data_IF_496282207894
#
_entry.id   IF_496282207894
#
_cell.length_a   1.000
_cell.length_b   1.000
_cell.length_c   1.000
_cell.angle_alpha   90.00
_cell.angle_beta   90.00
_cell.angle_gamma   90.00
#
_symmetry.space_group_name_H-M   'P 1'
#
loop_
_entity.id
_entity.type
_entity.pdbx_description
1 polymer ?
#
# COMPACT_ATOMS: atom_id res chain seq x y z
N UNK A 1 18.69 -19.99 -27.49
CA UNK A 1 19.65 -18.76 -26.89
C UNK A 1 19.28 -19.31 -25.11
N UNK A 2 20.06 -19.04 -24.54
CA UNK A 2 19.92 -18.56 -22.80
C UNK A 2 20.89 -17.93 -22.55
N UNK A 3 20.01 -17.18 -21.63
CA UNK A 3 20.77 -15.81 -20.96
C UNK A 3 20.84 -15.66 -19.04
N UNK A 4 21.33 -15.29 -18.74
CA UNK A 4 21.23 -15.15 -17.27
C UNK A 4 21.65 -13.89 -16.80
N UNK A 5 20.77 -13.17 -15.71
CA UNK A 5 21.54 -12.01 -15.20
C UNK A 5 21.39 -11.94 -13.72
N UNK A 6 22.43 -11.74 -12.84
CA UNK A 6 22.46 -11.36 -11.55
C UNK A 6 22.79 -10.39 -10.97
N UNK A 7 21.81 -9.42 -10.22
CA UNK A 7 22.41 -8.38 -9.53
C UNK A 7 21.91 -8.38 -8.06
N UNK A 8 23.04 -8.30 -7.44
CA UNK A 8 22.97 -7.68 -5.76
C UNK A 8 22.94 -6.03 -5.57
N UNK A 9 22.83 -5.30 -5.14
CA UNK A 9 23.07 -4.36 -4.63
C UNK A 9 21.92 -4.13 -2.81
N UNK A 10 22.97 -2.83 -2.03
CA UNK A 10 22.16 -2.43 -0.80
C UNK A 10 21.71 -1.44 -1.02
N UNK A 11 20.25 -0.89 -0.80
CA UNK A 11 19.71 0.11 -1.00
C UNK A 11 19.68 0.78 0.18
N UNK A 12 19.19 2.10 -0.04
CA UNK A 12 19.47 2.83 1.42
C UNK A 12 18.33 3.20 2.10
N UNK A 13 18.60 3.00 3.46
CA UNK A 13 17.51 2.96 4.50
C UNK A 13 17.19 4.12 4.68
N UNK A 14 15.85 4.44 4.86
CA UNK A 14 15.24 5.89 4.86
C UNK A 14 15.18 6.09 6.96
N UNK A 15 15.87 7.07 7.21
CA UNK A 15 16.33 7.72 8.63
C UNK A 15 15.63 8.85 9.04
N UNK A 16 14.15 9.60 8.52
CA UNK A 16 13.44 10.63 8.50
C UNK A 16 12.95 10.13 9.41
N UNK A 17 13.39 11.23 11.00
CA UNK A 17 12.32 11.87 12.17
C UNK A 17 12.36 12.19 12.39
N UNK A 18 12.08 13.15 11.77
CA UNK A 18 10.96 14.70 11.78
C UNK A 18 9.70 13.98 12.03
N UNK A 19 8.88 14.74 12.73
CA UNK A 19 7.16 14.51 13.30
C UNK A 19 6.51 15.03 12.08
N UNK A 20 5.64 14.10 11.98
CA UNK A 20 4.68 14.84 11.33
C UNK A 20 3.66 15.01 12.35
N UNK A 21 3.56 16.59 12.19
CA UNK A 21 2.38 17.38 13.12
C UNK A 21 1.03 16.58 13.06
N UNK A 22 0.42 16.02 13.72
CA UNK A 22 -1.01 16.25 13.70
C UNK A 22 -1.85 16.79 14.63
N UNK A 23 -1.00 17.74 15.45
CA UNK A 23 -1.42 18.82 15.89
C UNK A 23 -1.19 19.97 15.59
N UNK A 24 -1.75 20.80 15.89
CA UNK A 24 -1.90 22.67 15.50
C UNK A 24 -0.34 23.07 15.94
N UNK A 25 0.08 23.30 14.69
CA UNK A 25 1.62 24.22 14.48
C UNK A 25 2.56 23.65 13.28
N UNK A 26 2.25 23.18 12.72
CA UNK A 26 2.80 22.89 11.43
C UNK A 26 2.70 24.36 10.74
N UNK A 27 4.14 24.16 9.85
CA UNK A 27 4.56 24.61 8.96
C UNK A 27 4.61 24.14 7.53
N UNK A 28 3.78 24.52 6.82
CA UNK A 28 3.98 23.32 5.16
C UNK A 28 3.42 21.83 5.55
N UNK A 29 2.89 21.44 6.38
CA UNK A 29 2.92 19.97 6.92
C UNK A 29 4.15 19.14 7.71
N UNK A 30 4.69 19.77 8.83
CA UNK A 30 5.99 19.53 9.36
C UNK A 30 5.81 20.01 10.61
N UNK A 31 6.08 19.58 11.20
CA UNK A 31 5.99 19.78 13.14
C UNK A 31 7.18 20.21 13.39
N UNK A 32 7.24 21.89 13.61
CA UNK A 32 8.25 22.58 13.97
C UNK A 32 9.44 21.76 14.92
N UNK A 33 10.35 21.32 15.40
CA UNK A 33 11.36 20.50 16.18
C UNK A 33 10.58 19.64 17.28
N UNK A 34 9.52 19.12 16.72
CA UNK A 34 8.84 17.93 16.89
C UNK A 34 9.88 16.46 16.97
N UNK A 35 10.12 16.42 18.35
CA UNK A 35 10.74 14.80 18.63
C UNK A 35 9.73 13.60 19.42
N UNK A 36 9.65 12.95 19.92
CA UNK A 36 9.18 11.84 20.38
C UNK A 36 9.13 12.47 21.98
N UNK A 37 10.41 12.98 22.15
CA UNK A 37 10.09 13.55 23.87
C UNK A 37 9.29 14.50 24.11
N UNK A 38 9.16 15.60 23.18
CA UNK A 38 8.53 16.93 23.29
C UNK A 38 7.03 16.88 22.39
N UNK A 39 6.54 15.55 21.81
CA UNK A 39 5.45 15.82 21.47
C UNK A 39 5.03 14.20 21.99
N UNK A 40 4.08 13.95 22.55
CA UNK A 40 3.71 12.53 22.86
C UNK A 40 2.56 12.15 21.97
N UNK A 41 2.26 12.84 20.77
CA UNK A 41 1.75 12.55 19.60
C UNK A 41 2.41 12.29 18.45
N UNK A 42 3.40 11.99 18.28
CA UNK A 42 4.56 12.26 17.98
C UNK A 42 4.57 10.98 16.59
N UNK A 43 4.39 11.35 15.37
CA UNK A 43 4.28 10.72 14.24
C UNK A 43 5.94 10.97 13.11
N UNK A 44 6.71 9.81 12.98
CA UNK A 44 8.24 10.10 12.76
C UNK A 44 7.77 9.99 10.85
N UNK A 45 8.39 10.93 10.29
CA UNK A 45 8.67 10.42 8.72
C UNK A 45 8.90 8.79 8.39
N UNK A 46 9.82 8.17 8.67
CA UNK A 46 10.58 6.97 8.51
C UNK A 46 10.44 5.99 9.68
N UNK A 47 9.49 6.76 10.85
CA UNK A 47 9.05 5.36 12.12
C UNK A 47 7.88 4.84 11.75
N UNK A 48 7.29 3.58 11.79
CA UNK A 48 6.22 2.62 11.27
C UNK A 48 5.92 2.55 12.46
N UNK A 49 3.99 2.30 12.95
CA UNK A 49 3.57 1.86 13.99
C UNK A 49 3.07 2.65 14.68
N UNK A 50 3.82 4.00 14.50
CA UNK A 50 3.02 5.59 15.02
C UNK A 50 2.37 6.28 15.33
N UNK A 51 1.74 5.59 13.91
CA UNK A 51 0.51 6.48 13.12
C UNK A 51 -0.44 6.41 13.86
N UNK A 52 -0.64 5.42 15.37
CA UNK A 52 -2.01 5.22 16.02
C UNK A 52 -2.29 6.22 17.18
N UNK A 53 -3.17 7.02 17.14
CA UNK A 53 -3.30 8.14 18.16
C UNK A 53 -4.60 7.97 19.23
N UNK A 54 -4.25 8.33 20.05
CA UNK A 54 -5.52 8.35 20.71
C UNK A 54 -5.57 9.54 22.29
N UNK A 55 -6.67 10.42 22.07
CA UNK A 55 -6.57 10.72 23.27
C UNK A 55 -6.81 10.53 24.25
N UNK A 56 -6.25 11.34 25.78
CA UNK A 56 -6.73 10.87 27.00
C UNK A 56 -7.89 11.05 27.38
N UNK A 57 -8.59 11.51 26.95
CA UNK A 57 -9.86 11.87 27.39
C UNK A 57 -10.77 10.74 26.87
N UNK A 58 -10.61 10.28 25.34
CA UNK A 58 -11.55 9.39 25.10
C UNK A 58 -10.92 7.78 25.38
N UNK A 59 -9.73 7.99 26.35
CA UNK A 59 -9.03 6.41 27.45
C UNK A 59 -10.10 7.10 28.44
N UNK A 60 -9.61 7.95 28.56
CA UNK A 60 -11.06 8.08 30.39
C UNK A 60 -12.44 7.55 29.67
N UNK A 61 -13.03 8.28 28.99
CA UNK A 61 -14.37 7.60 28.93
C UNK A 61 -14.53 6.71 28.41
N UNK A 62 -13.83 6.13 28.00
CA UNK A 62 -14.12 3.99 27.70
C UNK A 62 -14.13 3.60 29.21
N UNK A 63 -13.09 4.15 29.63
CA UNK A 63 -13.05 3.54 31.20
C UNK A 63 -14.11 3.59 32.31
N UNK A 64 -14.65 4.97 32.12
CA UNK A 64 -15.61 5.27 32.53
C UNK A 64 -16.97 4.37 32.57
N UNK A 65 -17.64 3.86 31.13
CA UNK A 65 -18.41 3.23 30.51
C UNK A 65 -18.03 2.09 31.70
N UNK A 66 -17.04 1.15 31.76
CA UNK A 66 -16.54 0.32 32.55
C UNK A 66 -17.13 0.46 33.93
N UNK A 67 -16.56 1.57 34.46
CA UNK A 67 -16.63 1.49 35.71
C UNK A 67 -18.13 1.94 36.32
N UNK A 68 -18.88 2.22 34.91
CA UNK A 68 -20.79 2.71 35.69
C UNK A 68 -20.95 0.93 35.36
N UNK A 69 -20.89 0.56 34.11
CA UNK A 69 -21.65 -0.75 33.79
C UNK A 69 -21.35 -1.83 35.39
N UNK A 70 -19.98 -1.56 35.78
CA UNK A 70 -19.52 -2.21 37.10
C UNK A 70 -20.46 -2.34 38.55
N UNK A 71 -20.44 -0.75 38.34
CA UNK A 71 -21.51 -0.04 39.53
C UNK A 71 -23.03 -0.36 39.19
N UNK A 72 -23.57 -0.46 37.68
CA UNK A 72 -24.45 -0.49 37.57
C UNK A 72 -25.25 -2.40 37.94
N UNK A 73 -24.12 -3.50 37.63
CA UNK A 73 -24.24 -4.69 37.85
C UNK A 73 -24.43 -4.91 39.90
N UNK A 74 -23.60 -3.98 39.95
CA UNK A 74 -23.57 -3.55 41.83
C UNK A 74 -24.94 -3.14 42.59
N UNK A 75 -25.52 -2.65 41.83
CA UNK A 75 -26.58 -2.07 42.09
C UNK A 75 -27.94 -2.87 41.35
N UNK A 76 -27.69 -3.97 41.22
CA UNK A 76 -29.05 -4.65 40.73
C UNK A 76 -29.68 -4.36 39.40
N UNK A 77 -28.65 -3.69 38.58
CA UNK A 77 -29.16 -2.67 37.55
C UNK A 77 -29.83 -1.29 37.16
N UNK A 78 -29.74 -0.84 38.33
CA UNK A 78 -30.34 0.74 38.50
C UNK A 78 -29.33 1.61 38.25
N UNK A 79 -29.49 1.84 36.82
CA UNK A 79 -28.54 2.80 36.32
C UNK A 79 -28.62 4.40 37.08
N UNK A 80 -29.35 4.72 37.79
CA UNK A 80 -29.37 5.88 38.41
C UNK A 80 -28.83 5.91 40.04
N UNK A 81 -28.97 4.81 40.62
CA UNK A 81 -27.71 4.83 41.79
C UNK A 81 -26.58 4.59 41.29
N UNK A 82 -26.12 3.87 39.80
CA UNK A 82 -24.84 3.58 39.58
C UNK A 82 -24.09 5.04 39.26
N UNK A 83 -25.11 5.99 38.76
CA UNK A 83 -24.91 7.21 38.55
C UNK A 83 -24.51 8.15 39.66
N UNK A 84 -25.34 8.18 40.55
CA UNK A 84 -25.46 8.56 41.66
C UNK A 84 -24.15 8.35 42.61
N UNK A 85 -23.61 7.04 42.71
CA UNK A 85 -22.28 6.17 43.09
C UNK A 85 -21.04 7.03 42.53
N UNK A 86 -21.09 6.49 41.19
CA UNK A 86 -19.88 7.31 40.20
C UNK A 86 -19.89 8.84 40.75
N UNK A 87 -20.83 9.50 40.75
CA UNK A 87 -20.86 11.14 41.03
C UNK A 87 -19.92 11.37 42.74
N UNK A 88 -20.34 10.26 43.62
CA UNK A 88 -19.74 10.56 44.83
C UNK A 88 -18.30 10.25 44.65
N UNK A 89 -18.32 9.05 44.02
CA UNK A 89 -16.38 8.64 43.73
C UNK A 89 -15.75 9.97 43.14
N UNK A 90 -16.35 10.25 41.61
CA UNK A 90 -15.65 11.33 41.42
C UNK A 90 -15.67 12.69 41.57
N UNK A 91 -16.73 13.14 42.73
CA UNK A 91 -16.70 14.16 43.50
C UNK A 91 -15.98 13.95 44.76
N UNK A 92 -14.90 13.32 44.53
CA UNK A 92 -13.79 12.87 46.21
C UNK A 92 -12.49 13.12 45.47
N UNK A 93 -12.47 12.90 44.47
CA UNK A 93 -11.37 12.84 43.12
C UNK A 93 -11.18 14.73 43.30
N UNK A 94 -12.42 15.42 43.10
CA UNK A 94 -12.36 17.26 43.11
C UNK A 94 -12.11 17.85 44.00
N UNK A 95 -12.45 17.49 45.23
CA UNK A 95 -12.04 17.91 46.75
C UNK A 95 -12.64 16.88 47.93
N UNK A 96 -11.92 17.30 48.60
CA UNK A 96 -12.46 17.26 50.29
C UNK A 96 -10.76 16.73 50.27
N UNK A 97 -11.09 15.88 51.69
CA UNK A 97 -9.92 15.05 52.07
C UNK A 97 -8.91 13.89 51.23
N UNK A 98 -9.43 13.27 50.53
CA UNK A 98 -9.06 12.16 49.40
C UNK A 98 -8.53 12.99 47.94
N UNK A 99 -9.45 13.80 47.48
CA UNK A 99 -8.30 14.63 46.43
C UNK A 99 -6.72 15.08 46.75
N UNK A 100 -6.17 15.20 47.77
CA UNK A 100 -4.96 15.59 47.76
C UNK A 100 -3.52 15.32 47.00
N UNK A 101 -3.50 13.62 46.57
CA UNK A 101 -3.14 13.06 45.88
C UNK A 101 -3.84 11.80 45.32
N UNK A 102 -2.94 10.83 44.30
CA UNK A 102 -3.60 9.58 43.64
C UNK A 102 -3.39 8.68 44.88
N UNK A 103 -2.40 8.18 46.04
CA UNK A 103 -2.32 7.63 47.00
C UNK A 103 -3.49 7.69 47.88
N UNK A 104 -3.48 8.57 48.44
CA UNK A 104 -4.91 8.70 49.38
C UNK A 104 -6.26 8.54 48.31
N UNK A 105 -6.64 9.03 47.38
CA UNK A 105 -7.55 8.77 46.75
C UNK A 105 -7.68 7.29 46.18
N UNK A 106 -6.31 6.38 45.90
CA UNK A 106 -6.63 4.80 45.59
C UNK A 106 -7.22 4.39 46.84
N UNK A 107 -6.80 4.70 48.10
CA UNK A 107 -6.86 4.02 49.23
C UNK A 107 -8.42 4.24 49.94
N UNK A 108 -8.90 5.28 49.36
CA UNK A 108 -9.87 5.81 49.20
C UNK A 108 -11.22 4.96 48.81
N UNK A 109 -10.76 5.12 47.74
CA UNK A 109 -11.63 3.66 46.19
C UNK A 109 -11.69 2.30 46.68
N UNK A 110 -10.24 2.09 47.10
CA UNK A 110 -10.31 0.55 47.85
C UNK A 110 -10.94 0.18 49.34
N UNK A 111 -11.32 1.02 49.61
CA UNK A 111 -11.79 1.32 50.99
C UNK A 111 -13.87 0.93 50.45
N UNK A 112 -13.71 1.89 49.42
CA UNK A 112 -15.56 2.51 48.95
C UNK A 112 -15.58 0.92 48.20
N UNK A 113 -14.84 0.32 47.33
CA UNK A 113 -14.53 -1.32 46.73
C UNK A 113 -13.64 -1.51 46.13
N UNK A 114 -12.77 -2.04 46.60
CA UNK A 114 -11.63 -2.90 45.94
C UNK A 114 -11.45 -3.22 44.43
N UNK A 115 -12.35 -3.37 44.22
CA UNK A 115 -12.68 -3.57 42.34
C UNK A 115 -12.49 -2.82 41.86
N UNK A 116 -12.69 -0.95 42.48
CA UNK A 116 -12.94 0.14 42.07
C UNK A 116 -11.37 0.87 41.86
N UNK A 117 -10.69 0.38 42.81
CA UNK A 117 -8.87 0.67 43.21
C UNK A 117 -8.41 1.50 41.47
N UNK A 118 -8.36 -0.13 40.81
CA UNK A 118 -7.58 0.31 39.44
C UNK A 118 -8.06 1.02 38.54
N UNK A 119 -9.29 2.15 38.92
CA UNK A 119 -9.97 3.03 38.60
C UNK A 119 -9.26 4.50 38.89
N UNK A 120 -8.93 4.43 40.02
CA UNK A 120 -8.27 5.36 40.97
C UNK A 120 -7.21 6.25 39.73
N UNK A 121 -6.21 5.86 38.91
CA UNK A 121 -5.77 7.42 38.03
C UNK A 121 -6.66 7.77 37.22
N UNK A 122 -7.54 7.03 36.68
CA UNK A 122 -8.39 7.74 35.46
C UNK A 122 -9.39 8.90 35.96
N UNK A 123 -9.80 8.77 37.34
CA UNK A 123 -10.79 9.39 37.62
C UNK A 123 -10.16 10.47 38.51
N UNK A 124 -9.05 10.53 39.43
CA UNK A 124 -8.47 11.31 39.60
C UNK A 124 -7.62 12.35 38.76
N UNK A 125 -7.19 11.71 37.59
CA UNK A 125 -6.25 12.65 36.50
C UNK A 125 -7.86 13.48 35.72
N UNK A 126 -8.64 12.96 35.46
CA UNK A 126 -9.89 14.19 34.91
C UNK A 126 -10.48 14.86 35.50
N UNK A 127 -10.21 14.98 37.31
CA UNK A 127 -10.38 15.73 38.17
C UNK A 127 -9.85 16.71 38.20
N UNK A 128 -8.46 16.40 38.19
CA UNK A 128 -7.38 17.35 37.75
C UNK A 128 -7.49 18.19 36.22
N UNK A 129 -7.97 17.98 35.36
CA UNK A 129 -8.03 18.43 34.12
C UNK A 129 -6.56 17.70 33.45
N UNK A 130 -6.36 16.53 33.32
CA UNK A 130 -4.35 16.14 33.10
C UNK A 130 -4.60 15.76 31.78
N UNK A 131 -5.97 15.27 30.93
CA UNK A 131 -6.51 14.65 29.45
C UNK A 131 -7.11 15.63 28.97
N UNK A 132 -7.16 17.19 29.38
CA UNK A 132 -7.51 17.83 28.13
C UNK A 132 -6.57 18.43 27.17
N UNK A 133 -6.63 18.10 25.81
CA UNK A 133 -6.19 18.08 24.80
C UNK A 133 -4.90 17.31 24.56
N UNK A 134 -4.35 16.38 25.09
CA UNK A 134 -3.59 14.96 25.64
C UNK A 134 -3.82 14.29 24.36
N UNK A 135 -3.05 14.53 23.24
CA UNK A 135 -3.13 13.05 22.33
C UNK A 135 -1.86 12.49 22.62
N UNK A 136 -2.32 11.03 22.23
CA UNK A 136 -0.96 10.22 22.50
C UNK A 136 -0.66 9.17 21.67
N UNK A 137 0.15 9.47 20.39
CA UNK A 137 0.55 8.07 19.49
C UNK A 137 1.45 7.08 20.28
N UNK A 138 1.17 5.43 19.61
CA UNK A 138 2.19 4.03 20.03
C UNK A 138 3.55 4.65 19.39
N UNK A 139 4.10 3.62 20.34
CA UNK A 139 5.67 3.73 19.66
C UNK A 139 6.13 3.33 18.39
N UNK A 140 6.41 3.85 17.40
CA UNK A 140 7.06 2.96 16.06
C UNK A 140 8.23 2.40 16.28
N UNK A 141 8.60 1.88 15.14
CA UNK A 141 9.85 1.27 15.07
C UNK A 141 10.67 1.80 13.53
N UNK A 142 12.01 2.00 13.36
CA UNK A 142 12.55 2.39 12.81
C UNK A 142 12.72 1.71 11.36
N UNK A 143 13.29 2.32 10.31
CA UNK A 143 13.18 1.31 8.83
C UNK A 143 13.92 0.23 9.29
N UNK A 144 14.93 0.43 9.21
CA UNK A 144 16.21 -0.53 9.67
C UNK A 144 15.77 -1.72 10.65
N UNK A 145 14.79 -1.44 11.49
CA UNK A 145 14.34 -2.64 12.38
C UNK A 145 13.26 -3.37 11.68
N UNK A 146 12.63 -2.71 10.80
CA UNK A 146 11.64 -3.55 10.12
C UNK A 146 12.65 -4.40 8.94
N UNK A 147 12.90 -3.58 7.57
CA UNK A 147 13.08 -3.52 6.32
C UNK A 147 14.93 -4.14 6.09
N UNK A 148 14.65 -5.02 5.39
CA UNK A 148 15.90 -5.84 4.73
C UNK A 148 16.17 -4.45 3.66
N UNK A 149 17.26 -3.89 3.42
CA UNK A 149 17.52 -3.04 2.91
C UNK A 149 18.44 -3.99 1.37
N UNK A 150 18.70 -5.38 1.00
CA UNK A 150 18.93 -5.93 0.08
C UNK A 150 18.14 -5.89 -1.20
N UNK A 151 18.72 -5.49 -1.95
CA UNK A 151 18.10 -5.35 -3.54
C UNK A 151 18.75 -6.67 -4.01
N UNK A 152 17.99 -7.73 -4.30
CA UNK A 152 18.26 -9.15 -5.57
C UNK A 152 17.44 -8.72 -6.54
N UNK A 153 18.23 -9.01 -7.44
CA UNK A 153 17.17 -9.42 -8.97
C UNK A 153 18.57 -10.69 -9.84
N UNK A 154 17.69 -11.61 -9.83
CA UNK A 154 17.66 -12.60 -10.51
C UNK A 154 16.68 -12.89 -11.67
N UNK A 155 17.13 -13.11 -13.12
CA UNK A 155 16.54 -12.94 -14.73
C UNK A 155 17.60 -14.19 -15.23
N UNK A 156 16.67 -14.95 -15.71
CA UNK A 156 16.70 -16.53 -16.89
C UNK A 156 15.90 -15.66 -17.94
N UNK A 157 16.53 -16.23 -18.96
CA UNK A 157 16.09 -15.97 -20.52
C UNK A 157 16.30 -17.02 -21.21
N UNK A 158 15.23 -17.85 -21.94
CA UNK A 158 15.65 -18.97 -23.45
C UNK A 158 14.64 -19.04 -23.99
N UNK A 159 15.30 -19.25 -25.54
CA UNK A 159 14.75 -19.08 -26.57
C UNK A 159 15.03 -20.47 -27.47
N UNK A 160 14.17 -20.87 -28.37
CA UNK A 160 14.70 -21.71 -28.88
C UNK A 160 13.23 -21.25 -30.34
N UNK A 161 14.39 -21.80 -31.57
CA UNK A 161 13.80 -21.46 -32.88
C UNK A 161 13.67 -22.66 -33.58
N UNK A 162 13.01 -22.48 -34.52
CA UNK A 162 13.06 -23.45 -35.26
C UNK A 162 12.54 -23.15 -36.83
N UNK A 163 13.19 -23.58 -37.92
CA UNK A 163 12.40 -23.36 -39.15
C UNK A 163 12.07 -24.25 -39.42
N UNK A 164 10.47 -23.32 -40.08
CA UNK A 164 10.08 -24.63 -40.68
C UNK A 164 10.46 -25.21 -42.01
N UNK A 165 10.57 -23.80 -42.76
CA UNK A 165 11.18 -23.42 -44.16
C UNK A 165 11.79 -22.53 -44.51
N UNK A 166 12.07 -22.29 -45.25
CA UNK A 166 12.81 -20.76 -45.33
C UNK A 166 12.88 -19.39 -45.85
N UNK A 167 11.06 -19.32 -45.24
CA UNK A 167 10.31 -18.15 -45.22
C UNK A 167 9.57 -18.44 -43.78
N UNK A 168 9.87 -19.33 -43.27
CA UNK A 168 8.75 -19.81 -41.48
C UNK A 168 9.34 -19.95 -40.76
N UNK A 169 9.47 -19.16 -39.76
CA UNK A 169 10.06 -19.27 -38.29
C UNK A 169 9.20 -19.70 -36.99
N UNK A 170 8.91 -20.66 -36.40
CA UNK A 170 8.80 -20.69 -34.97
C UNK A 170 9.67 -20.75 -34.18
N UNK A 171 9.23 -20.19 -32.82
CA UNK A 171 10.01 -19.55 -31.81
C UNK A 171 9.11 -19.65 -30.57
N UNK A 172 9.64 -20.28 -29.27
CA UNK A 172 9.58 -20.63 -28.36
C UNK A 172 9.84 -19.56 -27.13
N UNK A 173 9.87 -19.10 -26.78
CA UNK A 173 10.94 -17.73 -25.58
C UNK A 173 9.77 -17.62 -24.10
N UNK A 174 11.03 -18.33 -22.97
CA UNK A 174 10.85 -17.96 -21.88
C UNK A 174 11.63 -16.92 -21.14
N UNK A 175 11.07 -15.83 -20.40
CA UNK A 175 11.46 -14.92 -19.42
C UNK A 175 10.95 -15.26 -18.00
N UNK A 176 11.83 -15.44 -16.98
CA UNK A 176 11.52 -15.74 -15.66
C UNK A 176 12.57 -14.71 -14.93
N UNK A 177 12.07 -13.84 -13.69
CA UNK A 177 12.88 -13.60 -13.00
C UNK A 177 12.18 -13.21 -11.46
N UNK A 178 13.23 -13.00 -10.22
CA UNK A 178 12.62 -12.71 -9.26
C UNK A 178 13.75 -11.60 -8.71
N UNK A 179 13.45 -10.99 -7.63
CA UNK A 179 14.02 -10.18 -6.51
C UNK A 179 13.37 -9.85 -5.77
N UNK A 180 14.12 -8.86 -4.86
CA UNK A 180 13.78 -8.10 -3.49
C UNK A 180 14.52 -6.57 -3.76
N UNK A 181 13.46 -5.89 -3.32
CA UNK A 181 13.83 -4.36 -3.44
C UNK A 181 12.34 -3.50 -2.74
N UNK A 182 12.90 -2.43 -2.07
CA UNK A 182 12.53 -1.40 -0.93
C UNK A 182 11.88 -0.38 -2.08
N UNK A 183 9.93 -0.27 -2.07
CA UNK A 183 9.29 0.58 -2.61
C UNK A 183 8.75 1.30 -1.77
N UNK A 184 9.03 2.90 -2.19
CA UNK A 184 8.09 3.51 -1.71
C UNK A 184 7.13 4.38 -2.88
N UNK A 185 5.75 4.50 -2.12
CA UNK A 185 4.39 4.52 -3.56
C UNK A 185 3.71 5.90 -2.18
N UNK A 186 2.62 5.38 -1.42
CA UNK A 186 1.77 6.07 -1.06
C UNK A 186 2.04 5.39 0.06
N UNK A 187 2.67 4.01 1.02
CA UNK A 187 3.65 4.10 1.79
C UNK A 187 4.98 3.70 1.30
N UNK A 188 5.87 2.69 2.27
CA UNK A 188 6.82 2.20 2.36
C UNK A 188 6.43 0.38 2.22
N UNK A 189 7.02 -0.16 1.36
CA UNK A 189 6.33 -1.40 0.91
C UNK A 189 7.95 -2.19 1.12
N UNK A 190 7.94 -3.29 1.55
CA UNK A 190 9.36 -4.34 1.29
C UNK A 190 9.19 -5.29 0.62
N UNK A 191 9.22 -5.17 -0.80
CA UNK A 191 9.05 -6.13 -1.74
C UNK A 191 9.86 -7.55 -1.64
N UNK A 192 10.06 -8.28 -1.50
CA UNK A 192 10.49 -9.83 -1.56
C UNK A 192 10.30 -11.18 -2.26
N UNK A 193 11.18 -11.30 -2.82
CA UNK A 193 10.46 -12.49 -3.55
C UNK A 193 9.63 -12.14 -4.81
N UNK A 194 9.44 -10.71 -5.51
CA UNK A 194 8.27 -10.52 -6.19
C UNK A 194 8.85 -11.30 -7.69
N UNK A 195 7.83 -12.23 -8.20
CA UNK A 195 7.93 -13.03 -9.48
C UNK A 195 7.59 -12.17 -10.97
N UNK A 196 8.03 -12.29 -11.91
CA UNK A 196 7.89 -12.49 -13.31
C UNK A 196 7.79 -13.21 -13.83
N UNK A 197 6.97 -14.45 -14.83
CA UNK A 197 7.54 -15.03 -16.02
C UNK A 197 6.60 -14.70 -16.60
N UNK A 198 7.23 -14.84 -17.97
CA UNK A 198 6.34 -14.94 -19.39
C UNK A 198 6.99 -15.78 -20.31
N UNK A 199 5.99 -16.54 -20.55
CA UNK A 199 5.51 -17.31 -21.93
C UNK A 199 5.40 -16.56 -23.23
N UNK A 200 5.89 -16.74 -24.19
CA UNK A 200 6.02 -16.75 -25.89
C UNK A 200 6.17 -17.51 -26.52
N UNK A 201 4.86 -17.94 -27.26
CA UNK A 201 5.00 -18.59 -28.48
C UNK A 201 4.67 -17.95 -30.08
N UNK A 202 5.79 -17.89 -31.00
CA UNK A 202 5.79 -16.94 -32.35
C UNK A 202 6.17 -17.78 -33.04
N UNK A 203 5.10 -17.40 -34.60
CA UNK A 203 5.25 -17.92 -35.79
C UNK A 203 5.41 -16.90 -36.98
N UNK A 204 6.12 -16.74 -37.11
CA UNK A 204 6.44 -15.59 -38.72
C UNK A 204 6.67 -15.83 -39.87
N UNK A 205 6.21 -15.37 -40.71
CA UNK A 205 6.90 -15.84 -42.02
C UNK A 205 6.69 -14.59 -42.80
N UNK A 206 7.00 -14.70 -44.35
CA UNK A 206 7.18 -13.58 -45.19
C UNK A 206 6.28 -12.33 -44.94
N UNK A 207 5.20 -12.64 -45.01
CA UNK A 207 3.90 -11.88 -44.93
C UNK A 207 3.08 -11.42 -43.90
N UNK A 208 2.86 -12.62 -43.05
CA UNK A 208 2.45 -12.93 -41.77
C UNK A 208 2.90 -13.19 -40.22
N UNK A 209 2.68 -12.78 -39.47
CA UNK A 209 3.17 -13.38 -37.75
C UNK A 209 2.17 -13.47 -36.97
N UNK A 210 1.72 -14.24 -36.21
CA UNK A 210 1.22 -14.62 -35.04
C UNK A 210 2.42 -14.79 -33.77
N UNK A 211 1.66 -14.77 -32.50
CA UNK A 211 1.98 -14.70 -31.37
C UNK A 211 0.95 -14.72 -30.06
N UNK A 212 1.46 -15.71 -29.39
CA UNK A 212 0.85 -15.26 -27.97
C UNK A 212 1.82 -15.65 -27.18
N UNK A 213 1.44 -14.63 -25.86
CA UNK A 213 2.26 -14.79 -24.85
C UNK A 213 1.49 -14.82 -23.72
N UNK A 214 1.94 -15.25 -22.28
CA UNK A 214 1.28 -14.96 -20.73
C UNK A 214 2.11 -14.56 -19.96
N UNK A 215 1.48 -13.59 -19.16
CA UNK A 215 2.75 -13.14 -18.26
C UNK A 215 2.00 -13.69 -16.80
N UNK A 216 2.75 -13.54 -16.28
CA UNK A 216 2.44 -14.34 -14.84
C UNK A 216 3.11 -13.43 -14.02
N UNK A 217 2.44 -12.97 -12.57
CA UNK A 217 2.76 -11.66 -11.33
C UNK A 217 2.65 -12.63 -10.17
N UNK A 218 4.21 -12.71 -9.46
CA UNK A 218 3.56 -13.16 -8.37
C UNK A 218 4.60 -12.22 -7.26
N UNK A 219 3.87 -11.48 -6.01
CA UNK A 219 4.49 -10.47 -5.09
C UNK A 219 5.18 -11.07 -4.04
N UNK A 220 5.04 -12.73 -3.61
CA UNK A 220 6.02 -13.15 -2.76
C UNK A 220 5.66 -12.86 -1.75
N UNK A 221 6.59 -12.72 -1.31
CA UNK A 221 6.53 -11.84 0.51
C UNK A 221 6.19 -10.59 0.95
N UNK A 222 5.96 -10.19 -0.23
CA UNK A 222 5.98 -8.59 0.19
C UNK A 222 4.69 -7.81 1.05
N UNK A 223 5.33 -6.67 1.83
CA UNK A 223 4.44 -6.76 2.92
C UNK A 223 4.73 -4.91 2.93
N UNK A 224 3.88 -4.41 3.76
CA UNK A 224 3.97 -3.11 4.05
C UNK A 224 4.34 -2.70 5.15
N UNK A 225 5.27 -1.88 5.22
CA UNK A 225 5.94 -1.58 6.54
C UNK A 225 5.29 -1.08 7.60
N UNK A 226 4.08 0.45 7.35
CA UNK A 226 3.12 0.77 8.18
C UNK A 226 2.54 -0.08 8.89
N UNK A 227 1.43 -0.19 7.87
CA UNK A 227 0.10 -1.47 8.31
C UNK A 227 0.82 -2.61 9.17
N UNK A 228 2.14 -3.53 8.91
CA UNK A 228 2.75 -3.93 9.29
C UNK A 228 3.15 -4.26 10.91
N UNK A 229 3.98 -2.86 11.27
CA UNK A 229 4.32 -2.62 12.23
C UNK A 229 2.93 -2.12 13.18
N UNK A 230 1.90 -1.63 12.50
CA UNK A 230 0.81 -1.42 13.56
C UNK A 230 -0.25 -2.64 13.59
N UNK A 231 -0.17 -3.33 13.35
CA UNK A 231 -0.68 -5.05 13.34
C UNK A 231 0.31 -5.42 14.48
N UNK A 232 1.97 -5.33 13.95
CA UNK A 232 2.76 -5.63 15.61
C UNK A 232 2.71 -5.67 16.39
N UNK A 233 2.74 -4.19 16.60
CA UNK A 233 2.31 -3.33 17.65
C UNK A 233 1.12 -3.96 18.72
N UNK A 234 -0.07 -4.29 17.88
CA UNK A 234 -1.56 -4.60 18.58
C UNK A 234 -1.26 -6.35 19.34
N UNK A 235 -0.59 -7.02 18.07
CA UNK A 235 0.05 -8.26 18.58
C UNK A 235 1.07 -8.81 19.77
N UNK A 236 1.82 -7.59 19.47
CA UNK A 236 2.75 -7.51 20.80
C UNK A 236 2.08 -6.84 22.19
N UNK A 237 1.28 -5.72 22.44
CA UNK A 237 0.39 -5.74 23.10
C UNK A 237 -0.80 -4.75 22.70
N UNK A 238 -1.87 -5.51 22.82
CA UNK A 238 -3.16 -4.74 22.43
C UNK A 238 -3.26 -3.08 23.03
N UNK A 239 -3.81 -1.90 22.07
CA UNK A 239 -4.31 -0.43 22.52
C UNK A 239 -4.78 -0.69 23.54
N UNK A 240 -5.60 -1.50 23.45
CA UNK A 240 -6.59 -1.95 24.98
C UNK A 240 -5.77 -1.73 25.91
N UNK A 241 -4.60 -2.02 26.24
CA UNK A 241 -4.08 -2.39 27.46
C UNK A 241 -2.53 -1.42 27.66
N UNK A 242 -2.32 -0.94 26.19
CA UNK A 242 -1.11 -0.26 26.21
C UNK A 242 -1.85 1.66 26.38
N UNK A 243 -2.68 2.30 26.22
CA UNK A 243 -3.08 3.01 26.58
C UNK A 243 -3.70 3.43 28.04
N UNK A 244 -4.71 2.37 28.29
CA UNK A 244 -5.07 2.45 29.94
C UNK A 244 -3.40 2.11 30.86
N UNK A 245 -2.54 1.88 30.34
CA UNK A 245 -0.93 1.34 31.01
C UNK A 245 -0.52 2.96 30.81
N UNK A 246 -0.54 3.42 29.52
CA UNK A 246 0.51 4.70 29.64
C UNK A 246 -0.44 5.93 30.33
N UNK A 247 -1.91 6.01 30.18
CA UNK A 247 -2.84 7.04 31.42
C UNK A 247 -2.46 6.76 32.47
N UNK A 248 -2.62 5.68 32.90
CA UNK A 248 -2.42 5.58 34.48
C UNK A 248 -0.92 5.84 35.38
N UNK A 249 -0.43 5.46 34.53
CA UNK A 249 1.75 5.97 34.44
C UNK A 249 1.44 7.52 34.55
N UNK A 250 1.08 8.11 33.66
CA UNK A 250 1.02 9.33 33.26
C UNK A 250 0.41 10.18 34.52
N UNK A 251 -0.95 9.83 35.15
CA UNK A 251 -1.35 10.61 36.31
C UNK A 251 -0.59 10.28 37.41
N UNK A 252 0.14 9.32 37.33
CA UNK A 252 1.15 8.75 38.66
C UNK A 252 2.05 9.74 38.73
N UNK A 253 2.84 10.04 37.61
CA UNK A 253 3.95 10.90 37.22
C UNK A 253 3.45 12.31 37.67
N UNK A 254 2.54 12.41 36.59
CA UNK A 254 2.18 14.13 37.45
C UNK A 254 1.56 14.18 38.54
N UNK A 255 0.88 13.33 39.31
CA UNK A 255 0.63 14.13 41.05
C UNK A 255 2.24 13.59 41.40
N UNK A 256 3.34 12.70 41.20
CA UNK A 256 4.27 13.09 41.69
C UNK A 256 5.24 14.47 41.12
N UNK A 257 4.67 15.28 40.49
CA UNK A 257 4.92 16.62 40.53
C UNK A 257 5.88 16.48 38.67
N UNK A 258 6.45 15.58 38.14
CA UNK A 258 6.76 15.56 36.94
C UNK A 258 6.05 16.85 35.78
N UNK A 259 6.68 17.04 35.21
CA UNK A 259 5.99 17.98 34.12
C UNK A 259 5.91 17.25 33.34
N UNK A 260 4.59 17.96 32.01
CA UNK A 260 3.79 17.16 31.35
C UNK A 260 4.88 16.17 30.20
N UNK A 261 5.97 16.62 29.96
CA UNK A 261 6.84 16.23 28.98
C UNK A 261 7.38 14.88 29.88
N UNK A 262 8.21 15.33 31.05
CA UNK A 262 8.74 14.06 31.46
C UNK A 262 7.81 12.67 32.02
N UNK A 263 6.76 13.52 32.66
CA UNK A 263 5.48 12.49 32.77
C UNK A 263 5.24 11.48 31.86
N UNK A 264 4.84 12.22 30.06
CA UNK A 264 4.82 11.68 29.15
C UNK A 264 5.56 10.48 28.91
N UNK A 265 7.20 10.87 28.81
CA UNK A 265 8.30 10.03 28.62
C UNK A 265 8.22 8.99 29.67
N UNK A 266 8.33 8.94 30.99
CA UNK A 266 8.27 8.02 31.96
C UNK A 266 7.30 7.20 31.95
N UNK A 267 5.87 7.97 31.42
CA UNK A 267 4.63 6.74 30.96
C UNK A 267 4.82 5.78 29.86
N UNK A 268 5.48 6.19 28.50
CA UNK A 268 5.62 5.43 27.84
C UNK A 268 6.95 4.72 27.90
N UNK A 269 7.59 4.95 29.04
CA UNK A 269 8.63 3.52 29.04
C UNK A 269 7.84 2.19 30.09
N UNK A 270 6.93 2.49 30.87
CA UNK A 270 6.01 1.93 31.34
C UNK A 270 5.18 1.31 30.18
N UNK A 271 4.40 1.94 29.96
CA UNK A 271 3.63 1.19 28.76
C UNK A 271 4.02 0.52 27.42
N UNK A 272 5.75 0.82 27.23
CA UNK A 272 6.38 0.29 26.21
C UNK A 272 6.93 -1.06 26.78
N UNK A 273 6.90 -1.84 28.09
CA UNK A 273 7.87 -2.68 28.79
C UNK A 273 7.63 -3.85 28.12
N UNK A 274 8.51 -4.25 28.03
CA UNK A 274 8.14 -6.09 27.32
C UNK A 274 8.24 -5.64 25.75
N UNK A 275 8.42 -4.64 25.06
CA UNK A 275 8.11 -4.77 23.53
C UNK A 275 9.41 -4.81 22.67
N UNK A 276 9.54 -5.27 21.98
CA UNK A 276 10.70 -6.05 20.85
C UNK A 276 11.16 -4.82 20.48
N UNK A 277 12.71 -4.96 20.71
CA UNK A 277 13.76 -3.86 19.76
C UNK A 277 14.71 -4.06 18.82
N UNK A 278 15.50 -3.57 18.31
CA UNK A 278 16.13 -3.88 17.14
C UNK A 278 15.40 -4.37 16.19
N UNK A 279 16.31 -5.19 15.33
CA UNK A 279 15.93 -5.86 13.91
C UNK A 279 14.88 -6.97 13.83
N UNK A 280 13.72 -6.60 14.50
CA UNK A 280 12.21 -7.35 14.94
C UNK A 280 11.66 -8.07 12.92
N UNK A 281 11.82 -7.24 12.00
CA UNK A 281 11.44 -8.01 10.64
C UNK A 281 12.62 -9.11 10.55
N UNK A 282 13.21 -9.05 11.13
CA UNK A 282 13.91 -10.85 11.40
C UNK A 282 13.42 -12.11 12.10
N UNK A 283 12.26 -11.73 13.16
CA UNK A 283 11.82 -12.17 13.93
C UNK A 283 10.74 -12.89 13.15
N UNK A 284 10.16 -14.42 13.95
CA UNK A 284 9.29 -15.02 14.01
C UNK A 284 7.81 -14.40 13.67
N UNK A 285 7.73 -13.60 14.43
CA UNK A 285 6.28 -12.92 15.36
C UNK A 285 6.05 -12.06 14.50
N UNK A 286 7.19 -10.87 14.01
CA UNK A 286 7.22 -9.89 12.88
C UNK A 286 6.65 -10.42 11.24
N UNK A 287 7.26 -11.82 11.08
CA UNK A 287 7.03 -12.27 9.62
C UNK A 287 5.88 -13.30 9.73
N UNK A 288 5.05 -13.52 11.12
CA UNK A 288 3.63 -13.96 11.54
C UNK A 288 3.08 -13.05 10.60
N UNK A 289 3.01 -11.95 11.04
CA UNK A 289 1.85 -10.69 10.67
C UNK A 289 2.22 -10.29 9.64
N UNK A 290 3.74 -9.89 9.05
CA UNK A 290 3.79 -9.83 7.70
C UNK A 290 3.27 -10.44 6.13
N UNK A 291 2.77 -11.76 6.93
CA UNK A 291 2.76 -13.62 5.82
C UNK A 291 1.22 -12.90 6.45
N UNK A 292 0.08 -12.85 6.83
CA UNK A 292 -0.89 -12.39 6.63
C UNK A 292 -1.37 -11.18 5.71
N UNK A 293 -2.31 -11.72 5.06
CA UNK A 293 -2.86 -10.22 4.17
C UNK A 293 -3.25 -9.36 4.43
N UNK A 294 -3.15 -8.22 4.18
CA UNK A 294 -3.63 -6.65 4.59
C UNK A 294 -5.46 -7.20 4.94
N UNK A 295 -6.21 -7.59 3.84
CA UNK A 295 -7.59 -7.98 4.16
C UNK A 295 -8.03 -8.51 4.89
N UNK A 296 -6.79 -9.40 5.81
CA UNK A 296 -7.34 -9.83 6.68
C UNK A 296 -6.67 -9.74 8.02
N UNK A 297 -6.19 -8.40 8.58
CA UNK A 297 -5.38 -7.89 9.09
C UNK A 297 -3.98 -8.43 9.73
N UNK A 298 -3.58 -8.34 8.76
CA UNK A 298 -2.07 -8.22 8.65
C UNK A 298 -1.09 -7.36 7.93
N UNK A 299 0.11 -7.59 7.05
CA UNK A 299 0.66 -6.80 6.41
C UNK A 299 1.30 -7.33 4.82
N UNK A 300 0.77 -8.01 4.50
CA UNK A 300 1.24 -9.12 2.99
C UNK A 300 0.45 -8.21 2.07
N UNK A 301 0.82 -7.91 1.28
CA UNK A 301 0.28 -7.40 0.29
C UNK A 301 0.32 -8.34 -1.06
N UNK A 302 -0.75 -9.23 -2.14
CA UNK A 302 -0.95 -9.83 -2.68
C UNK A 302 -0.96 -9.48 -4.41
N UNK A 303 -0.61 -10.22 -4.75
CA UNK A 303 -0.91 -9.81 -6.37
C UNK A 303 -0.07 -11.08 -6.80
N UNK A 304 -1.57 -12.02 -7.68
CA UNK A 304 -0.96 -13.01 -8.32
C UNK A 304 -1.90 -13.09 -9.96
N UNK A 305 -1.99 -11.89 -10.37
CA UNK A 305 -2.19 -11.27 -11.54
C UNK A 305 -1.55 -12.06 -12.93
N UNK A 306 -2.74 -12.35 -14.17
CA UNK A 306 -1.87 -12.65 -15.37
C UNK A 306 -2.80 -11.63 -16.09
N UNK A 307 -1.85 -11.86 -17.76
CA UNK A 307 -2.12 -11.31 -19.04
C UNK A 307 -1.84 -12.87 -19.82
N UNK A 308 -2.96 -12.83 -20.27
CA UNK A 308 -2.72 -13.06 -21.55
C UNK A 308 -3.01 -11.87 -22.49
N UNK A 309 -2.24 -12.39 -23.92
CA UNK A 309 -2.34 -11.70 -25.09
C UNK A 309 -2.08 -12.90 -26.56
N UNK A 310 -3.07 -11.95 -27.42
CA UNK A 310 -3.06 -12.96 -28.46
C UNK A 310 -2.68 -11.78 -29.28
N UNK A 311 -2.19 -11.76 -30.87
CA UNK A 311 -2.20 -10.76 -31.66
C UNK A 311 -1.54 -11.84 -32.92
N UNK A 312 -2.21 -11.01 -33.94
CA UNK A 312 -1.69 -11.52 -35.36
C UNK A 312 -1.51 -10.27 -36.27
N UNK A 313 -0.95 -10.15 -37.62
CA UNK A 313 -0.85 -9.45 -38.69
C UNK A 313 -0.45 -10.06 -40.02
N UNK A 314 -1.05 -9.52 -40.68
CA UNK A 314 -0.71 -9.90 -42.30
C UNK A 314 -0.49 -8.80 -43.00
N UNK A 315 1.19 -8.63 -43.97
CA UNK A 315 0.67 -7.76 -45.00
C UNK A 315 0.16 -8.73 -46.27
N UNK A 316 -1.12 -7.77 -47.00
CA UNK A 316 -1.75 -7.77 -47.88
C UNK A 316 -1.31 -7.16 -49.15
N UNK A 317 0.08 -6.96 -49.31
CA UNK A 317 0.32 -6.19 -50.62
C UNK A 317 0.94 -7.06 -51.63
N UNK A 318 1.24 -8.41 -51.41
CA UNK A 318 1.54 -9.68 -52.54
C UNK A 318 0.53 -9.96 -53.08
N UNK A 319 -0.71 -10.55 -51.83
CA UNK A 319 -2.30 -10.77 -52.38
C UNK A 319 -2.70 -10.73 -52.91
N UNK A 320 -2.70 -8.90 -52.76
CA UNK A 320 -3.26 -8.20 -53.73
C UNK A 320 -2.43 -7.81 -54.65
N UNK A 321 -1.41 -7.84 -54.97
CA UNK A 321 -0.46 -7.32 -55.96
C UNK A 321 -0.79 -5.91 -56.16
N UNK A 322 -0.32 -5.30 -54.30
CA UNK A 322 -0.61 -4.04 -54.32
C UNK A 322 1.14 -3.11 -55.22
N UNK A 323 2.04 -4.48 -55.06
CA UNK A 323 3.23 -3.66 -55.20
C UNK A 323 3.48 -2.89 -56.75
N UNK A 324 2.89 -3.44 -58.28
CA UNK A 324 2.37 -2.88 -59.02
C UNK A 324 1.58 -1.69 -58.60
N UNK A 325 1.38 -0.95 -57.57
CA UNK A 325 1.03 0.36 -57.46
C UNK A 325 1.55 0.96 -56.58
N UNK A 326 2.88 0.60 -56.28
CA UNK A 326 3.91 0.96 -55.23
C UNK A 326 3.24 1.09 -53.56
N UNK A 327 2.11 0.80 -53.38
CA UNK A 327 1.33 0.34 -52.20
C UNK A 327 1.69 -0.89 -51.76
N UNK A 328 1.78 -0.51 -50.01
CA UNK A 328 1.66 -1.67 -49.16
C UNK A 328 0.32 -1.59 -48.17
N UNK A 329 -0.43 -2.82 -47.80
CA UNK A 329 -1.07 -3.00 -46.84
C UNK A 329 -1.10 -3.87 -45.84
N UNK A 330 -1.15 -3.30 -44.80
CA UNK A 330 -0.86 -4.44 -43.80
C UNK A 330 -2.14 -4.11 -42.50
N UNK A 331 -2.57 -5.11 -42.25
CA UNK A 331 -3.88 -5.43 -41.14
C UNK A 331 -2.98 -6.36 -39.74
N UNK A 332 -3.81 -5.87 -38.92
CA UNK A 332 -3.47 -6.64 -37.68
C UNK A 332 -4.69 -6.87 -36.88
N UNK A 333 -4.53 -7.22 -35.57
CA UNK A 333 -5.35 -7.41 -34.71
C UNK A 333 -4.84 -8.33 -32.98
N UNK A 334 -5.42 -7.64 -32.26
CA UNK A 334 -4.87 -8.20 -30.73
C UNK A 334 -6.11 -8.40 -29.95
N UNK A 335 -5.83 -9.80 -28.75
CA UNK A 335 -7.24 -9.72 -27.90
C UNK A 335 -6.08 -9.78 -26.81
N UNK A 336 -6.52 -9.28 -25.40
CA UNK A 336 -5.99 -9.38 -23.98
C UNK A 336 -6.42 -9.68 -23.20
N UNK A 337 -6.28 -10.99 -22.32
CA UNK A 337 -7.06 -11.25 -20.89
C UNK A 337 -6.34 -10.73 -20.05
N UNK A 338 -6.85 -10.13 -19.21
CA UNK A 338 -6.04 -9.75 -18.00
C UNK A 338 -7.28 -10.40 -16.78
N UNK A 339 -5.99 -11.06 -15.58
CA UNK A 339 -7.04 -11.50 -14.78
C UNK A 339 -6.34 -11.50 -13.49
N UNK A 340 -7.01 -10.15 -12.66
CA UNK A 340 -6.43 -9.77 -11.33
C UNK A 340 -6.84 -10.75 -10.20
N UNK A 341 -5.92 -10.83 -9.55
CA UNK A 341 -5.86 -11.82 -8.15
C UNK A 341 -5.36 -11.21 -6.84
N UNK A 342 -5.70 -10.34 -6.34
CA UNK A 342 -4.93 -9.52 -5.38
C UNK A 342 -5.53 -10.24 -4.13
N UNK A 343 -6.66 -10.92 -3.94
CA UNK A 343 -7.55 -11.90 -2.55
C UNK A 343 -8.05 -10.28 -1.80
N UNK A 344 -7.99 -9.20 -2.85
CA UNK A 344 -8.86 -8.06 -1.85
C UNK A 344 -7.48 -7.20 -1.17
N UNK A 345 -6.20 -7.35 -1.26
CA UNK A 345 -5.01 -6.58 -1.21
C UNK A 345 -4.80 -5.11 -1.92
N UNK A 346 -5.22 -4.79 -3.07
CA UNK A 346 -4.92 -4.51 -4.22
C UNK A 346 -6.19 -3.63 -4.83
N UNK A 347 -6.89 -5.15 -5.51
CA UNK A 347 -8.13 -4.55 -5.79
C UNK A 347 -9.32 -5.59 -5.54
N UNK A 348 -10.17 -4.67 -6.01
CA UNK A 348 -11.48 -5.08 -5.30
C UNK A 348 -11.99 -6.74 -5.58
N UNK A 349 -11.33 -7.28 -5.65
CA UNK A 349 -11.34 -8.86 -6.05
C UNK A 349 -11.22 -10.09 -4.47
N UNK A 350 -11.90 -9.82 -3.41
CA UNK A 350 -12.42 -10.09 -2.22
C UNK A 350 -13.59 -11.61 -2.83
N UNK A 351 -14.48 -11.35 -3.61
CA UNK A 351 -15.19 -12.14 -4.06
C UNK A 351 -14.64 -13.20 -5.41
N UNK A 352 -13.83 -12.96 -5.86
CA UNK A 352 -13.06 -13.91 -7.02
C UNK A 352 -11.90 -12.94 -7.24
N UNK A 353 -11.79 -13.45 -8.99
CA UNK A 353 -10.79 -12.79 -9.61
C UNK A 353 -11.43 -12.10 -10.26
N UNK A 354 -10.64 -10.77 -11.00
CA UNK A 354 -11.75 -9.98 -11.70
C UNK A 354 -10.66 -9.92 -13.55
N UNK A 355 -11.61 -10.39 -14.01
CA UNK A 355 -11.67 -10.53 -15.37
C UNK A 355 -11.45 -9.59 -16.33
N UNK A 356 -9.85 -9.01 -17.10
CA UNK A 356 -10.53 -7.70 -18.13
C UNK A 356 -10.40 -8.26 -19.55
N UNK A 357 -11.72 -8.27 -20.61
CA UNK A 357 -10.88 -8.61 -21.72
C UNK A 357 -10.99 -7.12 -23.04
N UNK A 358 -9.74 -7.15 -23.71
CA UNK A 358 -9.40 -6.23 -24.83
C UNK A 358 -9.51 -6.64 -25.66
N UNK A 359 -9.73 -5.81 -26.89
CA UNK A 359 -9.14 -6.62 -28.39
C UNK A 359 -9.21 -5.01 -29.32
N UNK A 360 -8.71 -5.55 -30.05
CA UNK A 360 -8.24 -4.29 -31.13
C UNK A 360 -8.12 -5.01 -32.42
N UNK A 361 -8.13 -3.89 -33.89
CA UNK A 361 -8.22 -4.13 -34.96
C UNK A 361 -7.18 -3.03 -35.70
N UNK A 362 -6.27 -3.13 -36.21
CA UNK A 362 -5.63 -1.96 -37.64
C UNK A 362 -5.83 -2.35 -38.72
N UNK A 363 -5.51 -1.37 -39.18
CA UNK A 363 -5.02 -1.86 -40.91
C UNK A 363 -4.03 -0.46 -41.45
N UNK A 364 -3.39 -0.63 -42.31
CA UNK A 364 -2.42 0.75 -42.31
C UNK A 364 -2.09 0.25 -44.02
N UNK A 365 -2.16 1.34 -44.57
CA UNK A 365 -2.29 1.87 -46.58
C UNK A 365 -0.90 2.65 -46.16
N UNK A 366 0.11 2.03 -47.13
CA UNK A 366 1.06 3.14 -47.76
C UNK A 366 1.46 3.20 -48.69
N UNK A 367 1.65 4.82 -49.98
CA UNK A 367 1.69 4.25 -51.13
C UNK A 367 2.92 5.60 -51.58
N UNK A 368 3.45 4.72 -52.26
CA UNK A 368 4.67 5.40 -52.61
C UNK A 368 4.73 6.14 -53.81
N UNK A 369 5.21 7.48 -53.91
CA UNK A 369 4.98 8.21 -55.66
C UNK A 369 6.47 8.66 -55.77
N UNK A 370 6.48 9.22 -57.36
CA UNK A 370 7.29 9.99 -57.44
C UNK A 370 8.75 9.44 -57.49
N UNK A 371 8.82 8.26 -57.50
CA UNK A 371 10.20 7.06 -57.61
C UNK A 371 10.64 7.57 -56.37
N UNK A 372 9.68 7.05 -55.72
CA UNK A 372 10.49 7.16 -53.73
C UNK A 372 10.46 8.34 -53.44
N UNK A 373 9.92 9.44 -53.97
CA UNK A 373 10.45 10.74 -53.27
C UNK A 373 9.41 11.50 -52.29
N UNK A 374 7.91 10.54 -52.15
CA UNK A 374 6.93 10.68 -51.48
C UNK A 374 6.44 9.47 -51.34
N UNK A 375 6.43 9.22 -50.07
CA UNK A 375 5.73 7.98 -48.95
C UNK A 375 4.83 8.81 -47.91
N UNK A 376 3.14 7.94 -48.53
CA UNK A 376 2.18 8.77 -47.70
C UNK A 376 1.76 7.45 -47.31
N UNK A 377 1.52 7.40 -45.79
CA UNK A 377 0.59 6.54 -45.02
C UNK A 377 -0.72 6.98 -44.28
N UNK A 378 -1.67 5.52 -44.33
CA UNK A 378 -2.49 6.16 -43.42
C UNK A 378 -2.92 4.98 -42.95
N UNK A 379 -3.38 4.90 -41.16
CA UNK A 379 -3.92 3.94 -40.68
C UNK A 379 -4.54 4.12 -39.59
N UNK A 380 -5.40 3.25 -39.37
CA UNK A 380 -6.35 3.35 -38.27
C UNK A 380 -6.59 2.04 -37.98
N UNK A 381 -6.89 2.16 -36.22
CA UNK A 381 -6.69 1.15 -35.24
C UNK A 381 -8.16 2.08 -34.79
N UNK A 382 -8.98 0.22 -34.04
CA UNK A 382 -10.03 0.32 -33.05
C UNK A 382 -9.30 -0.79 -32.38
N UNK A 383 -10.02 0.16 -30.66
CA UNK A 383 -9.82 -0.47 -29.87
C UNK A 383 -11.18 -0.54 -28.62
N UNK A 384 -11.20 -2.10 -28.30
CA UNK A 384 -12.62 -2.03 -27.32
C UNK A 384 -11.39 -2.21 -26.17
N UNK A 385 -12.39 -2.53 -25.16
CA UNK A 385 -12.17 -2.27 -23.37
C UNK A 385 -13.40 -2.68 -23.03
N UNK A 386 -13.98 -4.33 -22.78
CA UNK A 386 -15.26 -4.34 -22.23
C UNK A 386 -15.51 -3.58 -21.15
N UNK A 387 -14.90 -2.48 -20.44
CA UNK A 387 -15.47 -1.49 -19.39
C UNK A 387 -15.78 -0.21 -20.10
N UNK A 388 -15.22 0.07 -21.34
CA UNK A 388 -15.31 0.86 -22.04
C UNK A 388 -15.59 1.35 -23.09
N UNK A 389 -16.36 2.39 -23.93
CA UNK A 389 -16.52 2.42 -25.28
C UNK A 389 -15.27 2.26 -26.25
N UNK A 390 -15.42 1.58 -27.12
CA UNK A 390 -14.56 1.48 -28.26
C UNK A 390 -13.91 2.89 -28.69
N UNK A 391 -12.28 3.01 -29.24
CA UNK A 391 -11.91 4.36 -29.71
C UNK A 391 -11.79 3.97 -31.20
N UNK A 392 -11.73 4.42 -31.84
CA UNK A 392 -11.03 4.78 -33.59
C UNK A 392 -9.90 5.73 -33.13
N UNK A 393 -8.31 5.52 -33.32
CA UNK A 393 -7.58 6.42 -33.35
C UNK A 393 -6.35 6.37 -35.01
N UNK A 394 -6.95 7.63 -35.75
CA UNK A 394 -6.44 7.54 -37.10
C UNK A 394 -4.84 8.11 -36.54
N UNK A 395 -3.79 7.72 -37.73
CA UNK A 395 -2.74 8.36 -38.20
C UNK A 395 -2.58 8.37 -39.66
N UNK A 396 -1.60 9.56 -40.06
CA UNK A 396 -1.42 10.01 -41.52
C UNK A 396 0.06 10.94 -41.36
N UNK A 397 0.76 9.83 -41.84
CA UNK A 397 2.22 10.55 -42.26
C UNK A 397 2.70 10.25 -43.55
N UNK A 398 3.37 11.66 -43.95
CA UNK A 398 4.16 11.88 -45.11
C UNK A 398 5.55 11.60 -44.88
N UNK A 399 6.59 11.07 -45.56
CA UNK A 399 7.96 11.01 -45.56
C UNK A 399 8.19 11.84 -47.12
N UNK A 400 9.28 13.15 -47.11
CA UNK A 400 9.69 13.34 -48.29
C UNK A 400 11.44 13.05 -48.66
N UNK A 401 11.80 12.29 -49.35
CA UNK A 401 13.13 12.70 -49.35
C UNK A 401 13.53 13.68 -50.33
N UNK A 402 14.51 14.64 -49.68
CA UNK A 402 14.60 15.69 -50.01
C UNK A 402 16.26 16.00 -51.04
N UNK A 403 16.62 14.97 -50.49
CA UNK A 403 18.09 15.08 -50.62
C UNK A 403 18.70 12.77 -50.68
N UNK A 404 19.62 12.90 -51.22
CA UNK A 404 20.22 11.38 -50.86
C UNK A 404 20.19 11.45 -49.30
N UNK A 405 20.01 10.53 -48.52
CA UNK A 405 20.24 10.16 -47.12
C UNK A 405 19.34 11.03 -46.48
N UNK A 406 18.60 12.06 -47.11
CA UNK A 406 17.93 13.34 -46.32
C UNK A 406 16.56 13.38 -46.41
N UNK A 407 15.46 13.11 -45.13
CA UNK A 407 14.45 12.54 -45.49
C UNK A 407 13.76 14.05 -44.69
N UNK A 408 12.68 14.56 -45.03
CA UNK A 408 11.24 15.37 -43.81
C UNK A 408 9.99 14.41 -43.58
N UNK A 409 10.05 13.90 -42.24
CA UNK A 409 8.54 13.53 -42.01
C UNK A 409 7.38 14.26 -41.46
N UNK A 410 6.62 14.10 -41.63
CA UNK A 410 5.89 15.26 -41.24
C UNK A 410 4.03 13.80 -40.53
N UNK A 411 3.67 14.09 -39.14
CA UNK A 411 2.91 13.16 -38.97
C UNK A 411 1.88 13.93 -38.15
N UNK A 412 0.80 13.31 -38.31
CA UNK A 412 -0.19 13.52 -37.92
C UNK A 412 -1.20 12.44 -36.88
N UNK A 413 -1.49 12.09 -35.76
CA UNK A 413 -2.41 11.31 -35.08
C UNK A 413 -3.04 11.32 -33.64
N UNK A 414 -4.06 10.63 -33.43
CA UNK A 414 -5.02 10.76 -32.37
C UNK A 414 -3.61 9.33 -31.56
N UNK A 415 -3.92 9.86 -30.27
CA UNK A 415 -3.46 8.60 -29.26
C UNK A 415 -5.12 8.58 -27.92
N UNK A 416 -5.14 7.19 -27.74
CA UNK A 416 -6.60 7.01 -26.48
C UNK A 416 -5.49 5.79 -25.85
N UNK A 417 -5.94 5.91 -24.55
CA UNK A 417 -5.22 5.19 -23.42
C UNK A 417 -6.32 4.61 -22.45
N UNK A 418 -6.70 3.23 -22.65
CA UNK A 418 -7.65 3.04 -21.68
C UNK A 418 -7.34 3.35 -20.06
N UNK A 419 -8.16 3.44 -18.96
CA UNK A 419 -7.51 3.39 -17.76
C UNK A 419 -6.91 2.18 -17.27
N UNK A 420 -5.69 2.20 -16.20
CA UNK A 420 -5.15 1.22 -15.95
C UNK A 420 -6.11 -0.20 -14.88
N UNK A 421 -5.48 -1.39 -15.11
CA UNK A 421 -6.27 -1.70 -14.12
C UNK A 421 -6.51 -1.46 -12.98
N UNK A 422 -5.25 -0.59 -12.08
CA UNK A 422 -5.07 0.25 -11.09
C UNK A 422 -6.88 1.27 -10.90
N UNK A 423 -6.32 2.44 -12.27
CA UNK A 423 -7.06 2.71 -12.03
C UNK A 423 -8.85 2.61 -12.01
N UNK A 424 -8.96 1.24 -12.48
CA UNK A 424 -10.27 0.63 -12.80
C UNK A 424 -10.60 -0.14 -11.28
N UNK A 425 -9.96 -1.00 -10.79
CA UNK A 425 -10.16 -1.63 -9.53
C UNK A 425 -9.42 -1.47 -8.08
N UNK A 426 -8.43 -0.63 -8.07
CA UNK A 426 -7.88 0.02 -7.12
C UNK A 426 -8.66 -0.19 -5.72
N UNK A 427 -8.24 -1.29 -4.54
CA UNK A 427 -8.99 -0.99 -3.29
C UNK A 427 -8.45 -1.28 -2.23
N UNK A 428 -7.11 -0.23 -2.26
CA UNK A 428 -5.94 -0.81 -1.70
C UNK A 428 -5.95 0.31 0.14
N UNK A 429 -6.24 -0.48 0.99
CA UNK A 429 -5.85 0.27 2.06
C UNK A 429 -4.53 0.67 2.10
N UNK A 430 -4.24 1.86 2.70
CA UNK A 430 -2.62 2.69 2.99
C UNK A 430 -2.62 3.38 4.20
N UNK A 431 -1.55 3.40 4.81
CA UNK A 431 -0.97 3.81 5.87
C UNK A 431 -2.28 5.16 6.87
N UNK A 432 -2.41 5.56 7.97
CA UNK A 432 -3.12 6.31 8.23
C UNK A 432 -4.82 5.94 8.08
N UNK A 433 -5.73 5.37 7.27
CA UNK A 433 -6.59 3.97 7.53
C UNK A 433 -7.44 4.76 6.00
N UNK A 434 -6.72 5.48 5.13
CA UNK A 434 -7.14 5.94 3.87
C UNK A 434 -7.27 4.96 2.94
N UNK A 435 -8.32 4.92 2.19
CA UNK A 435 -8.72 3.42 1.04
C UNK A 435 -8.37 4.11 -0.47
N UNK A 436 -7.85 3.86 -0.85
CA UNK A 436 -7.84 4.11 -2.27
C UNK A 436 -8.74 3.28 -3.54
N UNK A 437 -9.74 3.72 -3.95
CA UNK A 437 -10.44 3.41 -4.56
C UNK A 437 -10.39 3.47 -5.89
N UNK A 438 -10.40 2.76 -6.94
CA UNK A 438 -10.72 2.61 -8.69
C UNK A 438 -12.09 3.35 -8.77
N UNK A 439 -12.23 3.65 -10.12
CA UNK A 439 -13.50 4.29 -10.90
C UNK A 439 -14.66 3.42 -11.40
N UNK A 440 -14.37 1.92 -10.92
CA UNK A 440 -15.37 0.39 -11.22
C UNK A 440 -15.65 0.34 -10.60
N UNK A 441 -16.82 0.08 -10.02
CA UNK A 441 -18.07 -1.06 -8.65
C UNK A 441 -17.28 -2.23 -8.51
#
# INVERSE_FOLDING_TARGET
KIGFQYMEAQDWLANNTQNYSRTTGTQNGEAIGGTRYHDPNYDGVNIYGDETTSSLSSIYSSVRTGVLGALTAAYGGNATAANAAYGQLYGAAVAGPYSVNLTTYSAFLRGANAALAPYAPYLFGEARGLFTGVNVSRTGYAESDIINPVAKNFKVTGSIHYKIDDKTEASFSAYTGSGNTVYTGSDRYSIYGLGLSQFKLEVKSKNWMIRGYKTLENSGESFNATITARYFNELVKPSTTWYPTYTAAFVTYRDAGMNLLDAGAAARAVADAGRPTGRIGESDLFKSVAGIPISKGGGRFLDKSQLTVVEANYNLTELFGLEKYNADLLVGGIIKNYSLNSQGTLFADTAGKIGINESGAYAQLSKRYFDDILKVSFSGRYDKNENFAGRFTPRVSAVIKVAEDNNIRISYQQAYRFPTTQNQWINLLVGGGTRLMGGLP
#
